data_IF_478528062996
#
_entry.id   IF_478528062996
#
_cell.length_a   1.000
_cell.length_b   1.000
_cell.length_c   1.000
_cell.angle_alpha   90.00
_cell.angle_beta   90.00
_cell.angle_gamma   90.00
#
_symmetry.space_group_name_H-M   'P 1'
#
loop_
_entity.id
_entity.type
_entity.pdbx_description
1 polymer ?
#
# COMPACT_ATOMS: atom_id res chain seq x y z
N UNK A 1 9.24 7.66 -52.96
CA UNK A 1 9.46 9.01 -52.15
C UNK A 1 7.81 9.61 -52.48
N UNK A 2 7.31 9.62 -51.01
CA UNK A 2 7.67 10.17 -50.09
C UNK A 2 6.57 9.26 -48.70
N UNK A 3 7.16 9.07 -47.70
CA UNK A 3 6.05 8.44 -46.45
C UNK A 3 5.92 9.66 -45.91
N UNK A 4 4.69 10.08 -45.50
CA UNK A 4 4.00 11.12 -44.73
C UNK A 4 3.43 10.17 -43.20
N UNK A 5 4.52 11.11 -42.09
CA UNK A 5 4.08 10.45 -41.23
C UNK A 5 2.92 11.40 -40.41
N UNK A 6 2.04 10.32 -39.64
CA UNK A 6 1.01 11.50 -39.01
C UNK A 6 1.61 11.56 -37.65
N UNK A 7 2.02 12.04 -37.13
CA UNK A 7 2.34 12.75 -35.78
C UNK A 7 1.15 13.04 -35.12
N UNK A 8 0.76 12.32 -34.49
CA UNK A 8 -0.23 12.21 -33.43
C UNK A 8 0.17 12.93 -32.37
N UNK A 9 -0.04 13.99 -31.48
CA UNK A 9 0.73 14.41 -30.42
C UNK A 9 -0.64 14.01 -29.35
N UNK A 10 0.00 13.31 -28.18
CA UNK A 10 -0.87 13.04 -27.32
C UNK A 10 -0.76 14.62 -26.41
N UNK A 11 -1.61 15.23 -26.17
CA UNK A 11 -2.61 15.96 -25.16
C UNK A 11 -3.30 15.33 -24.09
N UNK A 12 -2.36 14.57 -23.02
CA UNK A 12 -3.76 14.52 -22.41
C UNK A 12 -4.26 14.88 -21.15
N UNK A 13 -5.40 15.89 -21.11
CA UNK A 13 -5.78 16.92 -20.66
C UNK A 13 -6.35 16.08 -19.00
N UNK A 14 -5.41 16.43 -17.59
CA UNK A 14 -5.84 15.92 -16.35
C UNK A 14 -7.02 16.90 -16.07
N UNK A 15 -7.91 16.68 -16.44
CA UNK A 15 -8.99 17.31 -15.42
C UNK A 15 -9.30 16.64 -13.80
N UNK A 16 -8.82 16.80 -13.12
CA UNK A 16 -9.32 16.51 -11.59
C UNK A 16 -10.17 17.53 -11.03
N UNK A 17 -11.24 17.79 -11.42
CA UNK A 17 -11.84 18.26 -10.13
C UNK A 17 -12.73 17.67 -9.33
N UNK A 18 -12.44 17.32 -8.23
CA UNK A 18 -12.71 17.81 -6.86
C UNK A 18 -12.67 17.11 -5.36
N UNK A 19 -12.27 17.76 -4.20
CA UNK A 19 -12.11 16.86 -3.17
C UNK A 19 -13.32 15.94 -3.02
N UNK A 20 -13.63 15.11 -3.39
CA UNK A 20 -14.81 14.18 -2.61
C UNK A 20 -14.54 13.52 -1.38
N UNK A 21 -14.75 13.97 -0.06
CA UNK A 21 -14.73 13.13 1.05
C UNK A 21 -14.87 12.13 0.72
N UNK A 22 -13.20 11.85 1.93
CA UNK A 22 -12.54 10.45 1.54
C UNK A 22 -13.40 9.50 2.93
N UNK A 23 -14.64 8.81 2.02
CA UNK A 23 -15.12 7.42 2.61
C UNK A 23 -14.13 6.14 2.66
N UNK A 24 -12.84 6.13 2.72
CA UNK A 24 -11.58 5.08 3.09
C UNK A 24 -12.38 4.34 4.20
N UNK A 25 -12.16 2.61 4.23
CA UNK A 25 -12.45 2.07 5.25
C UNK A 25 -12.39 2.76 7.03
N UNK A 26 -13.35 2.53 7.30
CA UNK A 26 -14.18 3.67 7.84
C UNK A 26 -13.13 3.59 9.38
N UNK A 27 -11.89 4.25 9.07
CA UNK A 27 -10.97 4.78 10.15
C UNK A 27 -12.10 5.82 11.10
N UNK A 28 -11.99 4.74 12.34
CA UNK A 28 -13.13 6.22 13.18
C UNK A 28 -12.88 7.11 14.03
N UNK A 29 -11.32 7.76 13.66
CA UNK A 29 -10.76 8.99 14.29
C UNK A 29 -9.87 9.89 13.40
N UNK A 30 -9.91 10.90 13.76
CA UNK A 30 -8.71 11.92 12.97
C UNK A 30 -7.85 11.75 14.37
N UNK A 31 -6.81 10.50 14.10
CA UNK A 31 -5.60 10.61 15.11
C UNK A 31 -4.32 11.78 14.34
N UNK A 32 -3.89 12.21 15.25
CA UNK A 32 -2.28 12.78 14.87
C UNK A 32 -1.14 11.76 15.50
N UNK A 33 -0.11 11.90 14.56
CA UNK A 33 1.02 11.13 15.10
C UNK A 33 2.08 12.21 14.39
N UNK A 34 3.21 12.18 15.00
CA UNK A 34 4.39 12.73 14.50
C UNK A 34 4.67 12.38 13.48
N UNK A 35 5.05 13.35 11.99
CA UNK A 35 5.35 12.83 10.81
C UNK A 35 6.87 12.43 10.60
N UNK A 36 6.97 10.97 10.05
CA UNK A 36 8.07 10.01 9.71
C UNK A 36 9.10 10.95 9.19
N UNK A 37 10.55 10.34 10.07
CA UNK A 37 12.03 10.68 8.81
C UNK A 37 12.55 9.62 8.58
N UNK A 38 13.42 9.79 7.62
CA UNK A 38 14.04 9.04 6.65
C UNK A 38 13.60 7.57 5.74
N UNK A 39 12.76 8.32 5.84
CA UNK A 39 11.45 7.32 4.68
C UNK A 39 12.05 7.66 3.21
N UNK A 40 12.11 6.18 2.70
CA UNK A 40 12.48 6.03 1.45
C UNK A 40 11.40 4.95 0.13
N UNK A 41 11.22 5.01 -0.74
CA UNK A 41 10.61 4.58 -1.45
C UNK A 41 10.48 3.59 -1.67
N UNK A 42 9.36 2.34 -1.34
CA UNK A 42 9.25 0.85 -0.72
C UNK A 42 9.12 0.55 0.59
N UNK A 43 9.09 2.09 1.65
CA UNK A 43 8.55 1.22 2.86
C UNK A 43 7.38 1.01 2.94
N UNK A 44 6.95 0.50 4.05
CA UNK A 44 5.70 -0.31 4.04
C UNK A 44 5.02 0.56 5.34
N UNK A 45 3.89 1.53 4.80
CA UNK A 45 3.29 2.02 6.29
C UNK A 45 1.87 1.10 6.56
N UNK A 46 1.93 0.64 7.63
CA UNK A 46 0.86 -0.01 8.23
C UNK A 46 0.07 0.84 9.39
N UNK A 47 -1.45 0.36 9.50
CA UNK A 47 -2.19 0.82 10.56
C UNK A 47 -3.38 -0.01 11.06
N UNK A 48 -3.49 0.37 12.56
CA UNK A 48 -4.40 -0.57 13.32
C UNK A 48 -5.61 0.77 13.36
N UNK A 49 -6.35 -0.28 13.33
CA UNK A 49 -8.07 0.86 13.86
C UNK A 49 -9.17 -0.36 14.83
N UNK A 50 -9.22 0.23 16.27
CA UNK A 50 -9.52 -0.65 17.08
C UNK A 50 -11.15 -0.71 16.84
N UNK A 51 -11.33 -0.84 15.40
CA UNK A 51 -13.22 -1.12 15.39
C UNK A 51 -12.80 -2.23 14.41
N UNK A 52 -11.87 -2.68 13.25
CA UNK A 52 -11.64 -3.50 11.76
C UNK A 52 -10.74 -4.17 12.56
N UNK A 53 -10.03 -4.48 13.75
CA UNK A 53 -9.27 -5.47 14.59
C UNK A 53 -10.10 -6.61 15.11
N UNK A 54 -11.68 -6.37 14.98
CA UNK A 54 -12.80 -7.01 15.58
C UNK A 54 -13.04 -8.19 14.03
N UNK A 55 -12.45 -7.76 12.81
CA UNK A 55 -12.56 -8.24 11.55
C UNK A 55 -11.90 -9.18 10.56
N UNK A 56 -10.55 -8.43 10.78
CA UNK A 56 -9.43 -8.74 10.14
C UNK A 56 -8.59 -9.64 11.10
N UNK A 57 -8.00 -10.65 11.26
CA UNK A 57 -7.79 -11.35 11.80
C UNK A 57 -5.93 -10.66 12.04
N UNK A 58 -5.68 -10.68 13.41
CA UNK A 58 -4.13 -9.68 13.64
C UNK A 58 -4.07 -8.04 14.24
N UNK A 59 -3.49 -8.01 14.90
CA UNK A 59 -3.47 -6.29 15.52
C UNK A 59 -3.50 -5.26 13.98
N UNK A 60 -2.47 -5.46 13.71
CA UNK A 60 -2.51 -4.65 11.98
C UNK A 60 -4.14 -4.82 11.63
N UNK A 61 -4.04 -3.48 10.92
CA UNK A 61 -5.68 -3.96 10.12
C UNK A 61 -5.61 -3.47 8.72
N UNK A 62 -4.50 -2.79 8.05
CA UNK A 62 -4.43 -2.01 6.58
C UNK A 62 -2.89 -1.62 6.02
N UNK A 63 -2.38 -1.90 5.09
CA UNK A 63 -1.15 -1.16 5.04
C UNK A 63 -1.29 -0.43 3.06
N UNK A 64 0.00 -0.02 2.96
CA UNK A 64 0.32 0.27 1.68
C UNK A 64 1.48 0.85 1.59
N UNK A 65 2.09 0.94 0.69
CA UNK A 65 3.54 1.16 0.19
C UNK A 65 3.98 2.51 -0.06
N UNK A 66 4.80 2.68 0.59
CA UNK A 66 5.13 4.51 0.09
C UNK A 66 6.42 4.54 -1.07
N UNK A 67 5.58 5.33 -2.45
CA UNK A 67 6.12 5.53 -3.70
C UNK A 67 7.37 6.74 -4.11
N UNK A 68 7.00 6.94 -3.18
CA UNK A 68 7.79 9.00 -2.86
C UNK A 68 7.75 10.22 -2.27
N UNK A 69 8.12 10.82 -2.66
CA UNK A 69 7.97 12.08 -2.22
C UNK A 69 7.35 13.00 -3.33
N UNK A 70 6.09 13.82 -3.28
CA UNK A 70 5.76 14.77 -4.09
C UNK A 70 5.45 16.08 -4.02
N UNK A 71 6.65 16.64 -4.78
CA UNK A 71 6.86 17.94 -4.25
C UNK A 71 5.20 18.87 -4.73
N UNK A 72 4.34 18.26 -5.10
CA UNK A 72 3.02 19.11 -5.39
C UNK A 72 2.14 19.38 -4.33
N UNK A 73 2.26 17.60 -3.84
CA UNK A 73 1.44 17.56 -1.87
C UNK A 73 2.56 17.95 -1.16
N UNK A 74 3.41 18.52 -1.04
CA UNK A 74 4.74 18.55 -0.13
C UNK A 74 4.42 17.41 0.93
N UNK A 75 4.47 16.15 0.44
CA UNK A 75 4.46 14.72 1.40
C UNK A 75 4.64 13.41 0.41
N UNK A 76 4.87 12.68 1.22
CA UNK A 76 4.97 10.95 0.38
C UNK A 76 3.66 10.53 0.03
N UNK A 77 3.90 9.85 -0.40
CA UNK A 77 2.75 9.50 -1.16
C UNK A 77 2.39 7.91 -0.79
N UNK A 78 1.82 7.43 -0.91
CA UNK A 78 1.12 5.96 -0.14
C UNK A 78 0.25 5.38 -1.38
N UNK A 79 0.67 4.13 -1.80
CA UNK A 79 -0.33 3.25 -2.48
C UNK A 79 -0.64 2.33 -1.96
N UNK A 80 -2.01 2.15 -1.81
CA UNK A 80 -3.18 0.94 -1.11
C UNK A 80 -4.00 0.78 -1.63
N UNK A 81 -4.53 -0.33 -1.18
CA UNK A 81 -5.86 -1.44 -1.86
C UNK A 81 -6.95 -0.83 -0.62
N UNK A 82 -8.00 -0.28 -1.07
CA UNK A 82 -8.97 -0.02 -0.25
C UNK A 82 -10.64 -0.47 -0.07
N UNK A 83 -11.53 -0.75 0.67
CA UNK A 83 -12.46 -1.40 0.30
C UNK A 83 -13.59 -0.57 -0.89
N UNK A 84 -13.41 0.90 -0.40
CA UNK A 84 -13.95 1.70 -1.29
C UNK A 84 -13.59 2.17 -2.88
N UNK A 85 -11.99 1.98 -3.21
CA UNK A 85 -11.75 2.80 -3.93
C UNK A 85 -10.64 1.75 -4.65
N UNK A 86 -10.47 0.50 -4.35
CA UNK A 86 -10.11 0.06 -4.97
C UNK A 86 -8.67 -0.03 -4.57
N UNK A 87 -7.55 -0.17 -5.61
CA UNK A 87 -6.14 0.24 -5.56
C UNK A 87 -5.84 2.29 -6.06
N UNK A 88 -5.17 2.50 -4.64
CA UNK A 88 -5.83 3.88 -4.90
C UNK A 88 -4.38 4.52 -4.15
N UNK A 89 -4.48 5.56 -4.64
CA UNK A 89 -3.47 6.82 -3.88
C UNK A 89 -3.39 7.72 -2.49
N UNK A 90 -2.76 7.99 -1.23
CA UNK A 90 -3.27 9.27 -0.39
C UNK A 90 -1.64 9.05 0.22
N UNK A 91 -2.09 10.85 0.66
CA UNK A 91 -0.79 11.38 1.09
C UNK A 91 -0.75 10.49 2.72
N UNK A 92 0.73 10.32 2.80
CA UNK A 92 0.99 9.79 4.02
C UNK A 92 0.49 10.24 5.32
N UNK A 93 0.05 11.36 5.35
CA UNK A 93 -0.62 12.11 6.50
C UNK A 93 -2.03 11.90 6.45
N UNK A 94 -2.54 11.64 5.46
CA UNK A 94 -4.07 10.85 5.31
C UNK A 94 -3.79 9.92 6.21
N UNK A 95 -2.99 8.77 5.52
CA UNK A 95 -2.65 7.31 5.72
C UNK A 95 -2.88 7.18 7.31
N UNK A 96 -1.92 8.07 7.73
CA UNK A 96 -1.94 8.10 9.22
C UNK A 96 -2.65 8.52 10.38
N UNK A 97 -3.38 9.60 9.55
CA UNK A 97 -4.52 10.20 10.33
C UNK A 97 -6.35 8.84 10.80
N UNK A 98 -5.72 7.93 9.81
CA UNK A 98 -6.89 6.98 9.70
C UNK A 98 -6.76 6.00 11.10
N UNK A 99 -5.52 5.64 11.75
CA UNK A 99 -5.46 4.51 12.82
C UNK A 99 -4.95 5.30 13.80
N UNK A 100 -5.32 4.32 14.81
CA UNK A 100 -4.74 4.94 16.33
C UNK A 100 -3.65 4.69 16.33
N UNK A 101 -2.65 3.41 15.78
CA UNK A 101 -1.49 3.10 16.10
C UNK A 101 -1.44 2.93 14.51
N UNK A 102 0.08 3.15 14.55
CA UNK A 102 0.81 3.29 12.68
C UNK A 102 2.48 3.02 13.14
N UNK A 103 2.54 2.35 11.89
CA UNK A 103 4.31 2.28 11.91
C UNK A 103 4.69 2.05 10.72
N UNK A 104 5.41 2.18 10.56
CA UNK A 104 6.71 2.48 8.95
C UNK A 104 7.52 1.11 9.09
N UNK A 105 7.82 0.53 7.88
CA UNK A 105 8.47 -0.97 7.71
C UNK A 105 9.40 -0.67 6.82
N UNK A 106 10.32 -1.21 6.96
CA UNK A 106 11.34 -1.32 6.05
C UNK A 106 11.78 -2.58 5.28
N UNK A 107 11.80 -3.00 4.30
CA UNK A 107 11.87 -4.20 3.95
C UNK A 107 13.76 -4.30 3.82
N UNK A 108 14.70 -5.91 4.30
CA UNK A 108 15.97 -5.84 4.43
C UNK A 108 15.88 -6.23 2.82
N UNK A 109 15.88 -5.44 2.18
CA UNK A 109 16.48 -6.09 0.26
C UNK A 109 17.11 -4.47 0.06
N UNK A 110 17.64 -5.09 -1.16
CA UNK A 110 18.32 -3.62 -2.02
C UNK A 110 17.18 -2.27 -2.63
N UNK A 111 17.55 -1.04 -2.61
CA UNK A 111 17.04 -0.14 -3.21
C UNK A 111 16.67 -0.34 -4.55
N UNK A 112 17.51 -1.24 -4.76
CA UNK A 112 16.62 -1.82 -6.64
C UNK A 112 15.35 -2.48 -7.07
N UNK A 113 15.57 -3.27 -5.60
CA UNK A 113 13.83 -4.41 -5.28
C UNK A 113 13.33 -3.16 -4.56
N UNK A 114 13.50 -2.57 -3.89
CA UNK A 114 12.48 -1.52 -3.11
C UNK A 114 11.73 -0.85 -4.13
N UNK A 115 12.56 -0.32 -5.12
CA UNK A 115 12.07 1.04 -6.56
C UNK A 115 10.82 0.06 -7.34
N UNK A 116 11.41 -1.59 -7.45
CA UNK A 116 10.77 -1.78 -8.47
C UNK A 116 9.24 -2.15 -7.84
N UNK A 117 9.09 -2.79 -6.28
CA UNK A 117 8.07 -2.97 -5.48
C UNK A 117 7.16 -1.73 -5.95
N UNK A 118 8.08 -0.51 -6.07
CA UNK A 118 7.38 0.67 -5.97
C UNK A 118 6.48 0.87 -7.40
N UNK A 119 7.22 0.72 -8.42
CA UNK A 119 5.95 0.40 -10.21
C UNK A 119 5.79 -0.53 -10.09
N UNK A 120 5.89 -1.84 -9.58
CA UNK A 120 5.04 -2.25 -9.43
C UNK A 120 3.42 -1.81 -8.61
N UNK A 121 3.33 -1.70 -7.87
CA UNK A 121 2.12 -1.06 -7.09
C UNK A 121 1.85 0.03 -7.98
N UNK A 122 2.66 0.97 -8.24
CA UNK A 122 2.01 1.96 -9.24
C UNK A 122 1.18 1.62 -10.47
N UNK A 123 1.61 0.50 -10.92
CA UNK A 123 0.53 0.02 -11.86
C UNK A 123 -0.19 -0.40 -11.72
N UNK A 124 -0.75 -1.08 -10.32
CA UNK A 124 -1.98 -1.44 -9.70
C UNK A 124 -3.15 -0.27 -9.80
N UNK A 125 -2.75 1.23 -9.73
CA UNK A 125 -3.40 1.92 -9.32
C UNK A 125 -4.66 2.00 -10.63
N UNK A 126 -6.09 1.95 -9.93
CA UNK A 126 -7.58 1.48 -10.29
C UNK A 126 -8.17 0.59 -10.62
N UNK A 127 -7.23 -0.50 -10.33
CA UNK A 127 -8.02 -2.25 -10.16
C UNK A 127 -8.78 -1.87 -8.78
N UNK A 128 -9.96 -3.00 -8.53
CA UNK A 128 -10.77 -2.93 -7.51
C UNK A 128 -10.50 -3.69 -6.57
N UNK A 129 -10.75 -3.65 -5.21
CA UNK A 129 -10.54 -4.14 -4.13
C UNK A 129 -10.80 -5.50 -4.34
N UNK A 130 -10.04 -6.37 -3.38
CA UNK A 130 -10.19 -7.96 -3.38
C UNK A 130 -10.75 -8.29 -2.13
N UNK A 131 -11.84 -9.03 -2.36
CA UNK A 131 -13.00 -9.22 -1.55
C UNK A 131 -12.58 -10.41 -0.83
N UNK A 132 -11.93 -11.70 -1.96
CA UNK A 132 -11.63 -12.59 -1.56
C UNK A 132 -10.44 -12.80 -0.58
N UNK A 133 -10.11 -12.21 0.72
CA UNK A 133 -8.71 -12.32 1.37
C UNK A 133 -8.35 -13.80 1.40
N UNK A 134 -8.69 -15.06 1.24
CA UNK A 134 -8.26 -16.36 1.49
C UNK A 134 -7.50 -16.55 0.55
N UNK A 135 -7.22 -15.85 -0.50
CA UNK A 135 -6.05 -16.65 -1.42
C UNK A 135 -5.37 -15.10 -1.57
N UNK A 136 -3.88 -15.33 -1.93
CA UNK A 136 -3.25 -14.27 -2.34
C UNK A 136 -2.88 -14.55 -4.26
N UNK A 137 -2.51 -13.64 -4.97
CA UNK A 137 -1.85 -13.24 -6.20
C UNK A 137 -1.15 -12.57 -6.55
N UNK A 138 0.00 -12.50 -7.36
CA UNK A 138 0.78 -11.86 -7.50
C UNK A 138 0.69 -10.34 -8.79
N UNK A 139 -0.06 -11.09 -9.63
CA UNK A 139 -0.88 -10.66 -11.32
C UNK A 139 -1.97 -10.93 -10.84
N UNK A 140 -3.00 -10.47 -10.28
CA UNK A 140 -4.33 -10.22 -10.28
C UNK A 140 -5.00 -8.81 -10.73
N UNK A 141 -6.15 -9.49 -11.18
CA UNK A 141 -7.27 -8.08 -11.81
C UNK A 141 -7.59 -7.46 -10.64
N UNK A 142 -7.38 -7.93 -8.84
CA UNK A 142 -8.09 -7.61 -8.22
C UNK A 142 -6.43 -7.39 -6.99
N UNK A 143 -6.74 -6.70 -5.53
CA UNK A 143 -5.64 -6.92 -5.03
C UNK A 143 -6.28 -6.26 -3.31
N UNK A 144 -6.27 -6.66 -2.22
CA UNK A 144 -6.61 -5.83 -0.77
C UNK A 144 -5.40 -5.60 -0.38
N UNK A 145 -5.14 -5.00 0.63
CA UNK A 145 -4.28 -4.04 1.13
C UNK A 145 -3.00 -4.54 1.60
N UNK A 146 -2.66 -6.05 2.01
CA UNK A 146 -1.63 -6.80 2.20
C UNK A 146 -1.37 -7.68 1.31
N UNK A 147 -2.10 -8.60 0.34
CA UNK A 147 -1.88 -8.74 -0.97
C UNK A 147 -1.10 -7.85 -1.80
N UNK A 148 -1.43 -6.31 -2.31
CA UNK A 148 -0.88 -5.33 -2.89
C UNK A 148 0.74 -5.21 -2.75
N UNK A 149 0.82 -5.07 -1.29
CA UNK A 149 2.12 -5.18 -0.62
C UNK A 149 3.24 -6.47 -0.83
N UNK A 150 2.36 -7.62 0.00
CA UNK A 150 3.47 -9.10 -0.98
C UNK A 150 4.09 -9.00 -2.04
N UNK A 151 2.65 -8.82 -2.98
CA UNK A 151 2.85 -8.84 -4.47
C UNK A 151 3.70 -7.86 -5.24
N UNK A 152 3.87 -6.94 -5.23
CA UNK A 152 5.08 -5.99 -5.16
C UNK A 152 6.13 -6.18 -4.94
N UNK A 153 6.65 -6.95 -3.62
CA UNK A 153 7.71 -7.35 -3.34
C UNK A 153 8.39 -8.77 -4.01
N UNK A 154 7.36 -9.83 -4.72
CA UNK A 154 7.23 -10.88 -5.31
C UNK A 154 7.42 -10.15 -6.73
N UNK A 155 7.22 -9.44 -7.51
CA UNK A 155 7.23 -9.06 -8.43
C UNK A 155 8.10 -8.42 -8.77
N UNK A 156 8.77 -7.96 -7.65
CA UNK A 156 9.91 -7.52 -8.08
C UNK A 156 11.61 -8.06 -7.78
N UNK A 157 10.87 -9.18 -7.41
CA UNK A 157 12.32 -10.42 -7.58
C UNK A 157 12.82 -10.17 -5.38
N UNK A 158 11.95 -9.87 -5.12
CA UNK A 158 11.92 -9.51 -3.31
C UNK A 158 12.08 -10.45 -2.29
N UNK A 159 12.33 -10.26 -1.24
CA UNK A 159 11.69 -11.69 -0.50
C UNK A 159 10.44 -12.10 0.06
N UNK A 160 9.99 -12.91 0.13
CA UNK A 160 8.56 -13.37 0.40
C UNK A 160 8.36 -12.62 2.39
N UNK A 161 7.49 -11.89 1.78
CA UNK A 161 6.99 -11.25 3.41
C UNK A 161 6.05 -11.63 4.03
N UNK A 162 5.56 -12.39 3.47
CA UNK A 162 4.52 -13.53 4.29
C UNK A 162 5.24 -14.51 5.42
N UNK A 163 5.29 -14.06 6.33
CA UNK A 163 5.86 -14.91 7.65
C UNK A 163 5.33 -16.47 7.96
N UNK A 164 3.80 -16.72 7.07
CA UNK A 164 3.33 -17.74 6.87
C UNK A 164 2.99 -18.52 5.62
N UNK A 165 3.65 -18.28 4.94
CA UNK A 165 3.62 -18.56 3.60
C UNK A 165 2.72 -20.34 3.50
N UNK A 166 1.56 -20.00 3.17
CA UNK A 166 1.12 -21.08 2.38
C UNK A 166 -0.39 -20.95 3.71
N UNK A 167 -1.04 -22.44 3.77
CA UNK A 167 -2.14 -22.43 4.36
C UNK A 167 -2.19 -22.15 5.87
N UNK A 168 -3.14 -21.20 6.76
CA UNK A 168 -3.11 -21.40 8.57
C UNK A 168 -4.58 -21.54 8.81
N UNK A 169 -4.89 -21.40 9.79
CA UNK A 169 -6.31 -21.19 10.35
C UNK A 169 -6.45 -20.05 10.22
N UNK A 170 -5.68 -19.12 10.60
CA UNK A 170 -5.83 -17.45 10.27
C UNK A 170 -6.26 -16.54 9.61
N UNK A 171 -5.48 -17.34 8.40
CA UNK A 171 -5.32 -16.23 7.35
C UNK A 171 -5.82 -17.05 5.49
N UNK A 172 -5.89 -18.23 5.71
CA UNK A 172 -6.39 -19.56 4.57
C UNK A 172 -5.06 -19.13 3.85
N UNK A 173 -4.73 -19.29 2.63
CA UNK A 173 -3.42 -19.03 1.43
C UNK A 173 -3.62 -17.33 1.24
N UNK A 174 -4.23 -16.67 2.37
CA UNK A 174 -4.21 -14.97 2.30
C UNK A 174 -2.50 -14.55 2.74
N UNK A 175 -2.90 -13.35 2.66
CA UNK A 175 -1.49 -12.58 3.77
C UNK A 175 -1.86 -11.75 4.36
N UNK A 176 -1.93 -11.46 5.90
CA UNK A 176 -2.28 -10.51 6.93
C UNK A 176 -1.40 -9.36 6.62
N UNK A 177 -1.54 -8.20 7.11
CA UNK A 177 -1.25 -7.04 7.36
C UNK A 177 0.33 -7.43 8.74
N UNK A 178 -0.26 -7.98 9.67
CA UNK A 178 0.36 -8.84 10.49
C UNK A 178 1.46 -9.72 10.47
N UNK A 179 1.37 -10.58 8.98
CA UNK A 179 2.27 -11.34 8.10
C UNK A 179 3.21 -10.59 7.72
N UNK A 180 3.11 -9.27 7.07
CA UNK A 180 4.06 -8.19 6.48
C UNK A 180 4.83 -7.66 8.11
N UNK A 181 4.06 -7.67 9.10
CA UNK A 181 4.65 -6.66 10.03
C UNK A 181 5.99 -7.44 10.85
N UNK A 182 5.25 -8.85 11.49
CA UNK A 182 6.29 -9.81 12.11
C UNK A 182 7.54 -10.69 10.86
N UNK A 183 7.38 -10.22 9.29
CA UNK A 183 8.12 -11.04 8.63
C UNK A 183 9.51 -10.57 8.93
N UNK A 184 10.38 -11.55 9.01
CA UNK A 184 11.56 -11.62 8.91
C UNK A 184 12.86 -10.73 8.11
N UNK A 185 12.17 -10.61 7.07
CA UNK A 185 12.52 -9.65 6.18
C UNK A 185 11.80 -8.49 6.58
N UNK A 186 11.40 -7.80 7.18
CA UNK A 186 11.24 -6.70 7.40
C UNK A 186 11.57 -6.01 9.11
N UNK A 187 12.04 -4.80 9.13
CA UNK A 187 11.87 -4.22 10.40
C UNK A 187 11.67 -2.38 10.70
N UNK A 188 10.93 -2.55 11.64
CA UNK A 188 10.24 -1.67 11.98
C UNK A 188 11.29 -0.05 11.91
N UNK A 189 11.20 1.23 10.94
CA UNK A 189 11.67 1.99 11.20
C UNK A 189 11.12 3.48 12.39
N UNK A 190 9.75 3.01 11.96
CA UNK A 190 9.08 4.40 12.66
C UNK A 190 7.78 3.44 13.36
N UNK A 191 7.17 4.03 14.38
CA UNK A 191 5.88 3.51 15.41
C UNK A 191 5.71 4.82 16.34
N UNK A 192 4.45 5.13 16.57
CA UNK A 192 3.87 5.37 17.06
C UNK A 192 2.05 5.29 17.24
N UNK A 193 1.42 5.50 18.44
CA UNK A 193 0.24 5.08 19.00
C UNK A 193 -0.36 6.21 19.84
N UNK A 194 -1.62 6.92 19.48
CA UNK A 194 -2.45 8.25 19.55
C UNK A 194 -3.08 8.31 20.81
#
# INVERSE_FOLDING_TARGET
>A
MKKVAAIVGLLLLATMLNPVAASSSKGGGNYWHPYPYNLVPGDIVIGHNPTSDKIIPGYWTHTGIIIGWSSTYNEWIVVEATMSHGVTWSTLSEFMSRYDTVAVLRVATSDYVRQNAVYFAYQQLGKPYDYGWWTKQVYGDSYYCSELVWAAYIAAGGPDIDQNPGWSWSFANGVAPDEVYYDGDTYVIYYHSA
#
